data_IF_113141452440
#
_entry.id   IF_113141452440
#
_cell.length_a   1.000
_cell.length_b   1.000
_cell.length_c   1.000
_cell.angle_alpha   90.00
_cell.angle_beta   90.00
_cell.angle_gamma   90.00
#
_symmetry.space_group_name_H-M   'P 1'
#
loop_
_entity.id
_entity.type
_entity.pdbx_description
1 polymer ?
#
# COMPACT_ATOMS: atom_id res chain seq x y z
N UNK A 1 -5.80 -13.00 11.91
CA UNK A 1 -5.44 -12.44 12.94
C UNK A 1 -5.67 -10.80 13.23
N UNK A 2 -4.91 -9.82 12.18
CA UNK A 2 -4.84 -8.66 11.51
C UNK A 2 -6.12 -8.08 11.71
N UNK A 3 -7.16 -9.03 10.38
CA UNK A 3 -8.53 -8.06 10.04
C UNK A 3 -9.03 -7.71 11.11
N UNK A 4 -9.35 -8.91 12.28
CA UNK A 4 -10.39 -8.61 12.95
C UNK A 4 -9.39 -7.53 13.94
N UNK A 5 -8.59 -7.35 14.41
CA UNK A 5 -8.27 -5.54 14.91
C UNK A 5 -8.40 -4.40 14.30
N UNK A 6 -8.07 -4.53 12.95
CA UNK A 6 -8.73 -3.57 12.03
C UNK A 6 -9.87 -3.57 11.93
N UNK A 7 -11.09 -4.40 11.61
CA UNK A 7 -12.41 -4.01 11.50
C UNK A 7 -12.91 -3.11 13.31
N UNK A 8 -12.15 -3.55 14.24
CA UNK A 8 -12.54 -3.41 15.74
C UNK A 8 -12.16 -2.06 15.65
N UNK A 9 -11.35 -1.45 15.46
CA UNK A 9 -10.78 0.13 15.60
C UNK A 9 -10.92 0.77 14.43
N UNK A 10 -11.57 0.57 13.26
CA UNK A 10 -11.76 1.28 12.20
C UNK A 10 -12.83 0.30 11.90
N UNK A 11 -14.10 0.30 11.63
CA UNK A 11 -15.35 -0.49 11.46
C UNK A 11 -15.77 0.05 10.34
N UNK A 12 -15.39 1.55 10.04
CA UNK A 12 -16.25 1.75 8.26
C UNK A 12 -15.20 1.73 7.19
N UNK A 13 -14.01 0.98 7.95
CA UNK A 13 -13.03 0.95 6.70
C UNK A 13 -13.13 -0.44 6.03
N UNK A 14 -13.44 -0.51 4.47
CA UNK A 14 -13.56 -1.32 3.69
C UNK A 14 -12.35 -2.01 3.64
N UNK A 15 -12.29 -3.44 4.01
CA UNK A 15 -10.84 -3.90 4.41
C UNK A 15 -11.76 -5.96 4.79
N UNK A 16 -10.43 -6.39 3.65
CA UNK A 16 -10.49 -8.33 3.70
C UNK A 16 -9.69 -8.37 3.57
N UNK A 17 -9.63 -9.94 4.15
CA UNK A 17 -8.34 -10.97 4.14
C UNK A 17 -8.67 -12.27 4.55
N UNK A 18 -8.00 -12.88 4.95
CA UNK A 18 -6.86 -13.06 4.18
C UNK A 18 -7.16 -13.79 2.75
N UNK A 19 -5.67 -12.88 1.77
CA UNK A 19 -6.50 -13.49 0.64
C UNK A 19 -4.92 -13.49 -0.43
N UNK A 20 -5.17 -13.97 -1.65
CA UNK A 20 -4.23 -14.04 -2.03
C UNK A 20 -4.18 -12.82 -3.28
N UNK A 21 -3.01 -12.57 -3.73
CA UNK A 21 -2.82 -11.14 -4.38
C UNK A 21 -4.12 -11.25 -6.03
N UNK A 22 -3.79 -12.34 -6.56
CA UNK A 22 -5.01 -12.40 -7.70
C UNK A 22 -6.50 -12.14 -7.70
N UNK A 23 -6.71 -12.74 -6.51
CA UNK A 23 -8.16 -12.46 -5.51
C UNK A 23 -8.16 -11.20 -5.45
N UNK A 24 -7.23 -10.67 -4.69
CA UNK A 24 -7.64 -9.13 -4.56
C UNK A 24 -7.54 -8.06 -5.89
N UNK A 25 -7.08 -8.51 -6.73
CA UNK A 25 -6.64 -7.62 -8.18
C UNK A 25 -7.87 -7.82 -8.66
N UNK A 26 -8.33 -8.96 -8.68
CA UNK A 26 -9.34 -9.88 -9.77
C UNK A 26 -10.90 -9.88 -9.24
N UNK A 27 -11.72 -8.70 -9.63
CA UNK A 27 -13.38 -8.88 -9.14
C UNK A 27 -14.32 -10.34 -9.50
N UNK A 28 -13.56 -11.17 -10.61
CA UNK A 28 -14.03 -12.29 -10.90
C UNK A 28 -13.48 -13.15 -10.45
N UNK A 29 -12.54 -13.30 -10.18
CA UNK A 29 -11.56 -14.53 -8.74
C UNK A 29 -12.54 -14.30 -7.45
N UNK A 30 -12.16 -13.48 -7.31
CA UNK A 30 -12.35 -12.63 -6.08
C UNK A 30 -14.14 -13.20 -5.75
N UNK A 31 -14.85 -12.74 -6.68
CA UNK A 31 -16.36 -13.30 -6.29
C UNK A 31 -16.83 -14.98 -6.90
N UNK A 32 -15.97 -15.34 -6.71
CA UNK A 32 -16.09 -17.23 -7.03
C UNK A 32 -15.25 -17.87 -5.93
N UNK A 33 -14.35 -17.24 -4.99
CA UNK A 33 -13.69 -17.40 -3.65
C UNK A 33 -14.26 -17.23 -2.74
N UNK A 34 -14.41 -16.03 -2.64
CA UNK A 34 -14.51 -15.04 -1.32
C UNK A 34 -15.89 -14.08 -1.94
N UNK A 35 -17.09 -14.97 -1.68
CA UNK A 35 -19.07 -14.36 -2.13
C UNK A 35 -18.85 -12.90 -1.21
N UNK A 36 -18.78 -13.40 -0.44
CA UNK A 36 -19.00 -13.13 0.93
C UNK A 36 -17.89 -10.89 0.81
N UNK A 37 -17.05 -11.22 0.16
CA UNK A 37 -15.94 -10.15 0.43
C UNK A 37 -16.72 -8.60 0.18
N UNK A 38 -16.66 -8.05 1.48
CA UNK A 38 -17.01 -6.57 1.09
C UNK A 38 -16.44 -5.29 0.41
N UNK A 39 -14.90 -5.96 -0.33
CA UNK A 39 -14.28 -5.10 -1.63
C UNK A 39 -15.37 -4.84 -2.98
N UNK A 40 -15.43 -3.82 -2.95
CA UNK A 40 -15.75 -3.26 -4.22
C UNK A 40 -14.70 -2.73 -5.44
N UNK A 41 -14.66 -3.51 -6.48
CA UNK A 41 -13.49 -3.71 -7.56
C UNK A 41 -12.34 -3.97 -7.34
N UNK A 42 -11.22 -3.34 -7.83
CA UNK A 42 -10.28 -3.57 -7.48
C UNK A 42 -9.57 -3.47 -6.24
N UNK A 43 -8.76 -3.92 -5.34
CA UNK A 43 -8.24 -3.77 -4.52
C UNK A 43 -6.99 -2.55 -4.70
N UNK A 44 -7.16 -1.46 -4.14
CA UNK A 44 -6.32 -0.23 -4.24
C UNK A 44 -4.82 -0.34 -3.06
N UNK A 45 -5.03 -1.08 -2.32
CA UNK A 45 -3.86 -1.16 -0.93
C UNK A 45 -3.73 -2.88 -0.61
N UNK A 46 -2.92 -3.38 -0.65
CA UNK A 46 -2.57 -4.29 -0.57
C UNK A 46 -1.31 -4.56 1.07
N UNK A 47 -1.59 -5.29 2.05
CA UNK A 47 -1.36 -5.20 3.09
C UNK A 47 -0.61 -6.18 3.00
N UNK A 48 0.82 -6.94 3.33
CA UNK A 48 1.63 -7.59 3.31
C UNK A 48 2.05 -8.84 4.76
N UNK A 49 1.93 -9.88 4.48
CA UNK A 49 2.12 -10.42 5.74
C UNK A 49 3.52 -10.30 6.25
N UNK A 50 4.45 -10.20 5.94
CA UNK A 50 5.78 -9.65 6.30
C UNK A 50 6.76 -8.78 5.35
N UNK A 51 7.94 -8.16 5.47
CA UNK A 51 8.63 -7.55 4.94
C UNK A 51 9.46 -8.18 3.80
N UNK A 52 9.22 -9.21 3.46
CA UNK A 52 10.07 -10.29 2.54
C UNK A 52 8.66 -10.01 1.08
N UNK A 53 7.72 -10.44 1.19
CA UNK A 53 7.09 -10.16 0.55
C UNK A 53 6.23 -9.01 0.41
N UNK A 54 6.60 -8.14 1.13
CA UNK A 54 6.13 -6.36 1.05
C UNK A 54 7.57 -6.15 -0.07
N UNK A 55 9.07 -6.33 0.08
CA UNK A 55 9.56 -6.12 -0.95
C UNK A 55 9.80 -6.90 -2.25
N UNK A 56 9.41 -8.18 -2.28
CA UNK A 56 9.29 -8.66 -2.90
C UNK A 56 8.22 -8.97 -4.32
N UNK A 57 6.87 -8.27 -3.69
CA UNK A 57 5.78 -7.59 -4.06
C UNK A 57 6.10 -6.67 -4.76
N UNK A 58 6.77 -5.25 -4.16
CA UNK A 58 7.06 -3.92 -4.67
C UNK A 58 7.90 -3.88 -5.79
N UNK A 59 8.65 -4.37 -5.69
CA UNK A 59 10.30 -4.66 -6.54
C UNK A 59 9.70 -5.67 -7.81
N UNK A 60 8.86 -6.41 -7.99
CA UNK A 60 8.23 -7.24 -8.91
C UNK A 60 6.87 -6.19 -9.62
N UNK A 61 6.32 -5.37 -9.11
CA UNK A 61 5.60 -4.28 -9.22
C UNK A 61 6.03 -3.29 -10.16
N UNK A 62 6.90 -2.69 -9.46
CA UNK A 62 7.78 -1.66 -10.14
C UNK A 62 8.84 -1.80 -11.37
N UNK A 63 8.82 -3.20 -11.25
CA UNK A 63 9.35 -3.58 -12.45
C UNK A 63 8.75 -3.95 -13.62
N UNK A 64 7.58 -4.63 -13.81
CA UNK A 64 6.42 -4.85 -14.31
C UNK A 64 5.39 -4.04 -14.87
N UNK A 65 4.78 -3.50 -13.86
CA UNK A 65 3.75 -1.96 -14.13
C UNK A 65 3.46 -1.16 -14.64
N UNK A 66 5.19 -0.78 -15.38
CA UNK A 66 5.52 0.68 -15.90
C UNK A 66 4.85 1.83 -15.37
N UNK A 67 4.22 1.70 -14.16
CA UNK A 67 4.14 3.15 -13.33
C UNK A 67 5.43 4.20 -12.93
N UNK A 68 4.50 4.93 -12.27
CA UNK A 68 5.67 6.05 -11.58
C UNK A 68 6.22 5.43 -10.10
N UNK A 69 7.28 4.81 -9.72
CA UNK A 69 6.95 4.74 -8.28
C UNK A 69 7.59 6.28 -7.59
N UNK A 70 6.64 6.30 -6.62
CA UNK A 70 6.87 7.29 -5.36
C UNK A 70 6.97 6.29 -4.11
N UNK A 71 8.22 7.11 -3.29
CA UNK A 71 8.55 6.38 -1.97
C UNK A 71 9.75 5.97 -1.66
N UNK A 72 10.71 4.77 -0.56
CA UNK A 72 9.12 4.24 0.25
C UNK A 72 9.15 5.87 0.91
N UNK A 73 7.60 5.84 1.48
CA UNK A 73 7.05 6.38 2.36
C UNK A 73 7.36 6.30 3.97
N UNK A 74 7.69 6.92 4.85
CA UNK A 74 7.31 6.50 5.82
C UNK A 74 6.23 6.97 6.75
N UNK A 75 5.58 6.34 7.45
CA UNK A 75 4.36 6.48 8.45
C UNK A 75 4.31 6.42 9.73
N UNK A 76 3.48 7.26 10.40
CA UNK A 76 3.43 7.16 12.14
C UNK A 76 4.99 7.74 12.16
N UNK A 77 6.11 8.83 11.78
CA UNK A 77 6.93 9.41 12.54
C UNK A 77 6.35 10.97 13.42
N UNK A 78 6.89 11.62 14.31
CA UNK A 78 5.97 12.64 15.12
C UNK A 78 6.73 14.31 14.18
N UNK A 79 7.14 13.50 13.07
CA UNK A 79 7.45 14.82 11.98
C UNK A 79 8.06 14.03 10.89
N UNK A 80 7.31 15.01 9.64
CA UNK A 80 7.70 14.22 8.26
C UNK A 80 8.93 14.18 7.93
N UNK A 81 9.40 12.89 7.75
CA UNK A 81 10.92 11.80 7.49
C UNK A 81 10.48 11.12 6.85
N UNK A 82 11.22 11.23 5.73
CA UNK A 82 11.31 9.90 4.60
C UNK A 82 12.17 9.28 4.22
N UNK A 83 13.19 7.89 4.19
CA UNK A 83 14.40 7.20 3.94
C UNK A 83 14.31 6.93 2.52
N UNK A 84 15.47 7.52 1.92
CA UNK A 84 15.27 6.93 0.66
C UNK A 84 16.10 6.07 -0.28
N UNK A 85 16.45 5.16 -0.65
CA UNK A 85 17.20 4.02 -1.21
C UNK A 85 17.86 4.40 -2.01
N UNK A 86 19.28 3.66 -2.28
CA UNK A 86 20.11 4.46 -3.60
C UNK A 86 19.78 4.13 -4.80
N UNK A 87 18.44 3.47 -5.03
CA UNK A 87 18.13 3.16 -6.16
C UNK A 87 17.09 4.25 -6.44
N UNK A 88 16.97 5.28 -6.17
CA UNK A 88 15.90 6.28 -6.46
C UNK A 88 16.22 7.36 -7.56
N UNK A 89 15.11 7.54 -8.67
CA UNK A 89 15.93 8.49 -9.12
C UNK A 89 16.23 9.80 -9.12
N UNK A 90 16.36 11.28 -9.86
CA UNK A 90 16.45 12.28 -9.21
C UNK A 90 14.85 12.92 -8.96
N UNK A 91 13.76 12.01 -10.20
CA UNK A 91 12.53 12.37 -10.02
C UNK A 91 11.97 12.01 -8.92
N UNK A 92 12.56 10.83 -8.24
CA UNK A 92 11.75 10.05 -7.18
C UNK A 92 12.13 11.35 -6.09
N UNK A 93 13.35 11.33 -6.03
CA UNK A 93 13.86 12.57 -4.93
C UNK A 93 13.30 13.43 -4.94
N UNK A 94 12.76 14.35 -6.20
CA UNK A 94 11.96 15.80 -6.20
C UNK A 94 10.19 15.25 -5.93
N UNK A 95 9.97 14.09 -6.61
CA UNK A 95 8.81 13.81 -5.85
C UNK A 95 8.25 13.75 -4.46
N UNK A 96 9.74 13.02 -3.56
CA UNK A 96 9.86 12.97 -2.10
C UNK A 96 9.53 13.90 -1.24
N UNK A 97 10.75 14.74 -2.02
CA UNK A 97 10.61 16.13 -1.13
C UNK A 97 9.72 16.96 -1.34
N UNK A 98 8.63 17.01 -2.73
CA UNK A 98 7.24 17.81 -2.29
C UNK A 98 6.36 17.00 -1.56
N UNK A 99 6.42 16.14 -1.44
CA UNK A 99 5.08 14.88 -0.38
C UNK A 99 6.15 15.41 0.71
N UNK A 100 6.84 15.52 1.12
CA UNK A 100 7.37 15.61 2.50
C UNK A 100 7.15 17.17 2.85
N UNK A 101 6.89 18.39 1.85
CA UNK A 101 6.29 19.77 2.39
C UNK A 101 5.54 19.28 2.71
N UNK A 102 4.84 18.95 1.55
CA UNK A 102 3.11 18.83 1.69
C UNK A 102 2.87 18.54 3.10
N UNK A 103 3.29 16.84 3.82
CA UNK A 103 3.01 16.81 4.64
C UNK A 103 3.46 17.41 5.97
N UNK A 104 4.20 18.13 5.94
CA UNK A 104 4.86 19.37 7.15
C UNK A 104 3.57 20.41 7.20
N UNK A 105 3.63 20.60 5.85
CA UNK A 105 1.85 21.86 6.10
C UNK A 105 0.98 21.20 6.62
N UNK A 106 0.84 20.30 6.47
CA UNK A 106 -0.81 19.90 6.68
C UNK A 106 -0.73 19.05 8.18
N UNK A 107 0.19 18.56 8.76
CA UNK A 107 0.75 17.81 10.01
C UNK A 107 0.56 18.84 10.68
N UNK A 108 -0.15 19.68 10.98
CA UNK A 108 -1.33 20.42 12.33
C UNK A 108 -1.53 19.63 13.29
#
# INVERSE_FOLDING_TARGET
QALALIRERAPDLVVDGEMQADSALSTGVRGRILPDSLLIGEANLLIMPNIDAANIAFTALKVLGNGVSVGPILLGAAQPVHVLNRTVTARGIANMSAFAVVEAQTAR
#
